data_IF_782427903534
#
_entry.id   IF_782427903534
#
_cell.length_a   1.000
_cell.length_b   1.000
_cell.length_c   1.000
_cell.angle_alpha   90.00
_cell.angle_beta   90.00
_cell.angle_gamma   90.00
#
_symmetry.space_group_name_H-M   'P 1'
#
loop_
_entity.id
_entity.type
_entity.pdbx_description
1 polymer ?
#
# COMPACT_ATOMS: atom_id res chain seq x y z
N UNK A 1 4.06 10.54 -16.48
CA UNK A 1 3.21 10.60 -15.53
C UNK A 1 4.01 9.27 -14.42
N UNK A 2 4.15 10.32 -13.22
CA UNK A 2 4.99 9.35 -12.35
C UNK A 2 4.36 8.02 -11.78
N UNK A 3 2.69 7.90 -11.92
CA UNK A 3 2.16 6.96 -10.92
C UNK A 3 0.81 6.99 -11.63
N UNK A 4 -0.18 5.71 -11.67
CA UNK A 4 -1.27 6.02 -12.31
C UNK A 4 -2.70 6.34 -11.53
N UNK A 5 -2.81 7.40 -12.14
CA UNK A 5 -4.32 7.92 -11.52
C UNK A 5 -5.50 7.36 -11.34
N UNK A 6 -5.77 6.21 -12.24
CA UNK A 6 -6.38 6.13 -12.14
C UNK A 6 -6.81 4.69 -11.11
N UNK A 7 -5.16 3.91 -10.72
CA UNK A 7 -5.58 3.30 -9.49
C UNK A 7 -5.59 3.83 -8.04
N UNK A 8 -4.79 5.24 -8.08
CA UNK A 8 -4.88 6.18 -7.09
C UNK A 8 -6.29 6.40 -6.79
N UNK A 9 -7.46 6.61 -7.87
CA UNK A 9 -8.76 6.92 -7.84
C UNK A 9 -9.83 5.88 -7.20
N UNK A 10 -8.92 4.67 -7.89
CA UNK A 10 -9.13 3.25 -7.01
C UNK A 10 -9.49 3.52 -5.69
N UNK A 11 -7.94 3.70 -5.31
CA UNK A 11 -7.90 3.64 -3.66
C UNK A 11 -8.41 4.03 -2.81
N UNK A 12 -8.77 5.53 -3.70
CA UNK A 12 -9.83 7.04 -2.63
C UNK A 12 -10.89 6.40 -2.84
N UNK A 13 -11.48 5.64 -3.47
CA UNK A 13 -13.02 4.78 -3.50
C UNK A 13 -13.44 3.95 -2.52
N UNK A 14 -12.39 3.20 -2.54
CA UNK A 14 -12.26 1.89 -1.76
C UNK A 14 -12.10 2.31 -0.27
N UNK A 15 -11.25 3.29 0.02
CA UNK A 15 -11.12 4.14 1.33
C UNK A 15 -12.14 5.18 1.88
N UNK A 16 -12.88 5.52 0.90
CA UNK A 16 -14.33 6.62 1.50
C UNK A 16 -14.38 6.38 2.29
N UNK A 17 -15.03 7.79 3.02
CA UNK A 17 -15.64 7.83 4.25
C UNK A 17 -14.69 7.10 5.44
N UNK A 18 -13.32 7.13 5.26
CA UNK A 18 -12.34 6.71 6.31
C UNK A 18 -11.76 8.16 6.44
N UNK A 19 -11.94 9.18 7.72
CA UNK A 19 -11.11 9.91 7.66
C UNK A 19 -10.06 10.16 8.62
N UNK A 20 -9.54 9.09 8.84
CA UNK A 20 -8.37 9.23 8.77
C UNK A 20 -6.98 8.55 8.04
N UNK A 21 -7.69 8.54 6.86
CA UNK A 21 -6.87 8.27 5.72
C UNK A 21 -6.43 9.65 4.84
N UNK A 22 -4.90 10.51 4.79
CA UNK A 22 -4.87 11.25 4.18
C UNK A 22 -4.13 10.50 2.77
N UNK A 23 -3.09 11.84 2.13
CA UNK A 23 -2.75 11.42 1.07
C UNK A 23 -1.47 12.37 0.84
N UNK A 24 -0.38 11.68 0.29
CA UNK A 24 0.92 12.36 0.45
C UNK A 24 1.81 12.05 -0.86
N UNK A 25 2.05 12.99 -2.12
CA UNK A 25 3.05 12.35 -2.98
C UNK A 25 4.32 12.18 -2.53
N UNK A 26 5.20 11.04 -2.77
CA UNK A 26 6.42 10.96 -2.58
C UNK A 26 6.86 10.06 -3.66
N UNK A 27 7.94 9.96 -3.56
CA UNK A 27 9.10 8.93 -4.16
C UNK A 27 8.63 8.78 -5.54
N UNK A 28 7.80 10.07 -6.10
CA UNK A 28 7.00 10.00 -7.98
C UNK A 28 6.09 8.98 -7.94
N UNK A 29 5.55 8.87 -6.80
CA UNK A 29 4.19 8.19 -6.87
C UNK A 29 3.45 9.33 -5.30
N UNK A 30 2.36 8.04 -5.47
CA UNK A 30 1.51 8.86 -4.06
C UNK A 30 1.41 7.78 -3.36
N UNK A 31 1.27 8.03 -1.62
CA UNK A 31 0.98 7.61 -0.66
C UNK A 31 0.14 7.81 0.17
N UNK A 32 -0.83 6.72 0.55
CA UNK A 32 -2.26 7.03 1.53
C UNK A 32 -1.77 6.97 2.64
N UNK A 33 -1.86 7.36 3.78
CA UNK A 33 -1.57 7.62 5.50
C UNK A 33 -2.48 7.24 6.25
N UNK A 34 -2.44 6.81 7.08
CA UNK A 34 -3.83 6.37 8.40
C UNK A 34 -3.09 6.58 9.41
N UNK A 35 -3.55 7.96 10.27
CA UNK A 35 -3.35 8.67 11.29
C UNK A 35 -1.26 9.01 11.24
N UNK A 36 -1.53 9.44 9.69
CA UNK A 36 0.63 9.82 9.92
C UNK A 36 1.21 8.34 9.63
N UNK A 37 0.63 7.50 9.34
CA UNK A 37 1.40 6.32 9.26
C UNK A 37 1.09 5.67 7.49
N UNK A 38 1.86 5.69 6.33
CA UNK A 38 1.78 4.67 5.42
C UNK A 38 1.61 3.41 5.48
N UNK A 39 0.33 3.25 4.44
CA UNK A 39 -0.05 1.88 4.38
C UNK A 39 -0.38 1.15 3.12
N UNK A 40 -0.68 2.54 1.78
CA UNK A 40 -0.80 1.82 1.04
C UNK A 40 0.05 3.13 -0.08
N UNK A 41 0.17 2.45 -1.36
CA UNK A 41 0.83 3.63 -2.18
C UNK A 41 0.63 3.25 -3.56
N UNK A 42 0.81 4.34 -4.36
CA UNK A 42 1.15 3.85 -6.13
C UNK A 42 1.98 4.55 -6.56
N UNK A 43 3.08 3.42 -7.28
CA UNK A 43 4.20 3.97 -8.16
C UNK A 43 4.27 3.09 -9.27
N UNK A 44 4.39 4.23 -10.30
CA UNK A 44 4.09 3.55 -11.59
C UNK A 44 2.28 3.21 -11.85
N UNK A 45 2.12 1.83 -12.28
CA UNK A 45 0.72 1.20 -11.93
C UNK A 45 1.01 0.13 -11.34
N UNK A 46 1.58 0.00 -10.34
CA UNK A 46 1.73 -0.96 -9.02
C UNK A 46 1.43 -0.17 -7.98
N UNK A 47 0.72 -1.40 -6.94
CA UNK A 47 0.40 -1.00 -5.55
C UNK A 47 1.75 -0.94 -4.72
N UNK A 48 1.88 0.00 -3.72
CA UNK A 48 2.76 -0.35 -2.96
C UNK A 48 2.13 -0.71 -1.40
N UNK A 49 2.26 -1.84 -0.92
CA UNK A 49 1.52 -1.83 0.00
C UNK A 49 2.47 -2.24 1.61
N UNK A 50 2.16 -1.77 2.39
CA UNK A 50 2.68 -2.05 3.60
C UNK A 50 2.35 -3.12 4.55
N UNK A 51 2.49 -4.83 4.09
CA UNK A 51 1.59 -5.56 5.13
C UNK A 51 2.47 -6.44 6.26
N UNK A 52 3.48 -5.43 6.66
CA UNK A 52 4.23 -5.81 8.16
C UNK A 52 4.81 -7.19 7.86
N UNK A 53 6.13 -7.35 9.06
CA UNK A 53 6.64 -8.45 8.85
C UNK A 53 6.23 -9.71 8.45
N UNK A 54 5.15 -9.78 9.75
CA UNK A 54 4.39 -11.17 9.81
C UNK A 54 3.61 -11.62 8.47
N UNK A 55 3.24 -10.74 7.70
CA UNK A 55 2.29 -11.01 6.43
C UNK A 55 3.34 -10.65 4.75
N UNK A 56 4.87 -10.76 5.73
CA UNK A 56 5.66 -10.44 4.16
C UNK A 56 5.76 -11.70 3.19
N UNK A 57 6.26 -12.86 3.92
CA UNK A 57 6.83 -13.99 3.18
C UNK A 57 5.25 -14.57 2.05
N UNK A 58 4.01 -14.71 3.24
CA UNK A 58 2.89 -14.75 2.44
C UNK A 58 2.49 -14.11 1.80
N UNK A 59 2.52 -12.42 1.91
CA UNK A 59 2.15 -11.25 0.82
C UNK A 59 3.50 -11.76 -0.51
N UNK A 60 4.59 -12.19 -0.20
CA UNK A 60 5.82 -12.68 -1.67
C UNK A 60 5.41 -13.84 -2.52
N UNK A 61 4.46 -14.61 -1.53
CA UNK A 61 4.18 -16.52 -2.45
C UNK A 61 2.77 -15.96 -3.27
N UNK A 62 2.51 -14.89 -3.40
CA UNK A 62 1.32 -14.31 -3.98
C UNK A 62 1.41 -14.20 -5.61
N UNK A 63 0.67 -14.61 -6.52
CA UNK A 63 1.05 -13.98 -7.98
C UNK A 63 1.00 -12.36 -7.95
N UNK A 64 2.14 -11.78 -8.47
CA UNK A 64 2.24 -10.37 -9.03
C UNK A 64 2.59 -9.62 -8.04
N UNK A 65 2.93 -10.33 -7.05
CA UNK A 65 3.57 -9.70 -6.09
C UNK A 65 4.92 -9.79 -5.81
N UNK A 66 5.74 -8.68 -5.82
CA UNK A 66 7.10 -8.28 -5.55
C UNK A 66 7.79 -8.04 -4.73
N UNK A 67 9.28 -8.10 -4.01
CA UNK A 67 9.74 -7.65 -3.20
C UNK A 67 10.02 -5.88 -3.44
N UNK A 68 9.47 -4.91 -2.44
CA UNK A 68 9.78 -3.62 -2.25
C UNK A 68 11.73 -3.09 -2.02
N UNK A 69 12.59 -2.86 -3.07
CA UNK A 69 13.39 -2.68 -3.32
C UNK A 69 14.08 -1.34 -3.51
N UNK A 70 14.60 -0.28 -2.75
CA UNK A 70 14.68 0.78 -3.61
C UNK A 70 16.25 0.88 -3.30
N UNK A 71 16.94 0.27 -2.42
CA UNK A 71 18.33 0.55 -2.17
C UNK A 71 18.98 -0.65 -2.78
N UNK A 72 18.63 -1.61 -3.82
CA UNK A 72 19.66 -3.06 -3.22
C UNK A 72 19.23 -4.04 -2.18
N UNK A 73 18.13 -3.57 -1.41
CA UNK A 73 17.77 -4.79 -0.53
C UNK A 73 16.73 -4.41 -0.31
N UNK A 74 15.61 -5.67 0.12
CA UNK A 74 14.66 -5.94 -0.03
C UNK A 74 13.95 -5.00 1.47
N UNK A 75 12.75 -4.81 1.17
CA UNK A 75 12.23 -3.95 2.63
C UNK A 75 11.68 -4.59 3.45
N UNK A 76 11.53 -5.27 4.43
CA UNK A 76 10.86 -6.49 4.86
C UNK A 76 9.59 -5.45 5.23
N UNK A 77 8.35 -5.92 5.19
CA UNK A 77 7.26 -5.66 5.70
C UNK A 77 6.33 -4.82 4.38
N UNK A 78 7.05 -4.50 3.44
CA UNK A 78 6.84 -3.83 1.68
C UNK A 78 6.65 -4.29 0.85
N UNK A 79 5.64 -4.68 0.22
CA UNK A 79 5.90 -4.92 -1.39
C UNK A 79 5.33 -4.45 -2.44
N UNK A 80 5.66 -4.71 -3.73
CA UNK A 80 5.05 -4.68 -4.87
C UNK A 80 3.65 -5.36 -5.43
N UNK A 81 2.32 -4.70 -5.83
CA UNK A 81 1.26 -5.67 -6.45
C UNK A 81 1.07 -5.45 -7.81
N UNK A 82 2.18 -5.96 -8.98
CA UNK A 82 1.53 -5.15 -10.07
C UNK A 82 -0.01 -5.45 -10.55
N UNK A 83 0.11 -4.81 -11.82
CA UNK A 83 -1.67 -4.41 -11.99
C UNK A 83 -2.23 -5.87 -12.32
N UNK A 84 -1.72 -6.89 -12.85
CA UNK A 84 -3.18 -8.61 -12.62
C UNK A 84 -2.99 -8.50 -11.40
N UNK A 85 -2.70 -8.13 -10.36
CA UNK A 85 -2.57 -8.42 -8.84
C UNK A 85 -3.58 -7.49 -8.26
N UNK A 86 -4.15 -6.74 -9.03
CA UNK A 86 -5.20 -5.57 -8.38
C UNK A 86 -6.01 -5.17 -9.29
N UNK A 87 -6.16 -6.49 -10.35
CA UNK A 87 -7.15 -5.99 -11.28
C UNK A 87 -8.75 -5.96 -10.81
N UNK A 88 -8.88 -6.83 -10.02
CA UNK A 88 -10.41 -6.58 -9.78
C UNK A 88 -11.09 -6.01 -8.39
N UNK A 89 -11.82 -5.55 -8.13
CA UNK A 89 -12.06 -4.72 -6.74
C UNK A 89 -12.23 -5.79 -5.21
N UNK A 90 -12.32 -7.18 -5.20
CA UNK A 90 -11.65 -7.94 -4.42
C UNK A 90 -10.34 -8.12 -3.74
N UNK A 91 -9.63 -7.75 -5.36
CA UNK A 91 -8.05 -8.29 -4.88
C UNK A 91 -7.46 -6.67 -4.28
N UNK A 92 -8.05 -5.62 -5.30
CA UNK A 92 -7.31 -4.42 -4.40
C UNK A 92 -7.66 -4.10 -2.63
N UNK A 93 -9.04 -5.02 -2.86
CA UNK A 93 -9.57 -4.90 -1.47
C UNK A 93 -8.91 -5.26 -0.10
N UNK A 94 -8.50 -6.79 -0.75
CA UNK A 94 -7.93 -7.75 0.13
C UNK A 94 -6.66 -7.11 0.40
N UNK A 95 -5.57 -5.85 -0.22
CA UNK A 95 -4.46 -5.71 0.26
C UNK A 95 -4.78 -4.46 1.17
N UNK A 96 -5.75 -3.56 0.40
CA UNK A 96 -5.99 -2.32 0.89
C UNK A 96 -6.68 -3.04 3.09
N UNK A 97 -7.03 -3.81 3.06
CA UNK A 97 -7.10 -3.92 4.44
C UNK A 97 -6.55 -4.73 5.34
N UNK A 98 -5.55 -6.08 4.48
CA UNK A 98 -4.53 -6.66 5.10
C UNK A 98 -3.34 -5.39 5.79
N UNK A 99 -3.20 -4.05 4.30
CA UNK A 99 -2.07 -3.04 5.02
C UNK A 99 -3.11 -2.23 6.00
N UNK A 100 -4.20 -2.12 6.25
CA UNK A 100 -4.66 -1.04 7.21
C UNK A 100 -4.43 -1.59 8.55
N UNK A 101 -5.40 -3.22 8.50
CA UNK A 101 -4.95 -3.95 9.83
C UNK A 101 -3.87 -4.01 10.25
N UNK A 102 -2.39 -4.30 9.97
CA UNK A 102 -1.47 -4.05 9.70
C UNK A 102 -1.04 -2.70 11.05
N UNK A 103 -0.91 -1.42 10.14
CA UNK A 103 -1.14 -0.21 10.97
C UNK A 103 -1.66 -0.22 11.97
N UNK A 104 -3.20 -0.76 11.80
CA UNK A 104 -3.55 -0.06 13.23
C UNK A 104 -3.25 -0.47 14.60
N UNK A 105 -2.60 -1.66 14.23
CA UNK A 105 -1.66 -2.21 15.18
C UNK A 105 -0.37 -1.31 16.02
N UNK A 106 -0.20 -0.48 15.14
CA UNK A 106 1.13 0.74 15.32
C UNK A 106 0.42 1.35 16.05
N UNK A 107 1.46 2.73 16.90
CA UNK A 107 1.08 3.71 17.38
C UNK A 107 1.15 4.71 16.63
N UNK A 108 -0.16 5.82 16.56
CA UNK A 108 -0.07 6.78 15.44
C UNK A 108 1.56 7.59 15.64
N UNK A 109 1.69 8.11 14.41
CA UNK A 109 3.07 8.45 14.43
C UNK A 109 2.95 10.09 14.89
N UNK A 110 1.90 10.63 14.88
CA UNK A 110 1.88 12.14 15.64
C UNK A 110 1.30 12.08 17.12
N UNK A 111 1.38 11.05 17.97
CA UNK A 111 1.01 10.54 19.06
C UNK A 111 2.00 11.11 20.10
N UNK A 112 3.02 11.72 19.52
CA UNK A 112 4.13 11.99 20.63
C UNK A 112 3.56 12.83 21.47
#
# INVERSE_FOLDING_TARGET
MAYSEQLAQRIREALSGNRAVSEKKMFGGIAFLRHGLMFVGVSDSSLMARVGKPNHADSLSRKHVRPMDFTGKPMQGYVFIDAPGIKTDAQLRFWLERCEQFVSTLPPKSSK
#
